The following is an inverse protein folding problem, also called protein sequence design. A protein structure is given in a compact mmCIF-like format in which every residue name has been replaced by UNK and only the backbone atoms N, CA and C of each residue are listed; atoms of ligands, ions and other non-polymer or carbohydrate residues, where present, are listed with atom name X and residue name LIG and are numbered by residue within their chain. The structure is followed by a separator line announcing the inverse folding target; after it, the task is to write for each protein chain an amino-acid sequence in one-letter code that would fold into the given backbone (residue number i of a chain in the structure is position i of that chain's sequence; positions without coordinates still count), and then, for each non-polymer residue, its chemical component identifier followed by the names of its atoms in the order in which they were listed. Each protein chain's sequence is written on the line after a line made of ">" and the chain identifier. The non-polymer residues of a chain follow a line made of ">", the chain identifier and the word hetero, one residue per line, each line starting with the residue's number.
data_IF_278344242508
#
_entry.id   IF_278344242508
#
_cell.length_a   1.000
_cell.length_b   1.000
_cell.length_c   1.000
_cell.angle_alpha   90.00
_cell.angle_beta   90.00
_cell.angle_gamma   90.00
#
_symmetry.space_group_name_H-M   'P 1'
#
loop_
_entity.id
_entity.type
_entity.pdbx_description
1 polymer ?
#
# COMPACT_ATOMS: atom_id res chain seq x y z
N UNK A 1 -24.04 -17.89 52.20
CA UNK A 1 -24.63 -18.26 51.33
C UNK A 1 -24.39 -17.30 50.23
N UNK A 2 -23.56 -18.06 49.01
CA UNK A 2 -22.71 -17.24 48.04
C UNK A 2 -23.75 -17.62 46.95
N UNK A 3 -24.09 -16.65 46.37
CA UNK A 3 -24.84 -16.75 45.29
C UNK A 3 -23.78 -16.79 43.85
N UNK A 4 -23.97 -17.79 43.45
CA UNK A 4 -23.08 -18.48 42.19
C UNK A 4 -24.13 -17.63 41.07
N UNK A 5 -23.31 -16.80 40.47
CA UNK A 5 -24.20 -16.39 38.90
C UNK A 5 -24.42 -17.31 38.33
N UNK A 6 -25.58 -17.83 38.08
CA UNK A 6 -25.59 -19.08 36.81
C UNK A 6 -25.19 -18.07 35.45
N UNK A 7 -23.80 -18.30 34.75
CA UNK A 7 -23.99 -17.63 33.69
C UNK A 7 -24.98 -18.42 32.93
N UNK A 8 -25.93 -17.77 31.84
CA UNK A 8 -26.86 -17.98 31.17
C UNK A 8 -25.79 -18.90 30.13
N UNK A 9 -26.32 -20.18 30.00
CA UNK A 9 -25.74 -21.06 29.11
C UNK A 9 -26.23 -20.35 27.29
N UNK A 10 -24.76 -20.09 27.12
CA UNK A 10 -24.49 -19.62 25.68
C UNK A 10 -25.62 -20.62 24.69
N UNK A 11 -26.39 -19.91 23.95
CA UNK A 11 -27.06 -20.25 22.96
C UNK A 11 -26.21 -20.72 21.68
N UNK A 12 -25.72 -21.90 21.39
CA UNK A 12 -25.40 -22.36 20.77
C UNK A 12 -24.37 -21.54 19.95
N UNK A 13 -23.72 -20.49 19.89
CA UNK A 13 -22.93 -19.84 19.33
C UNK A 13 -21.15 -20.18 19.16
N UNK A 14 -20.27 -19.71 18.35
CA UNK A 14 -18.68 -20.05 18.62
C UNK A 14 -18.40 -19.01 20.21
N UNK A 15 -17.70 -20.02 20.65
CA UNK A 15 -16.59 -19.03 21.92
C UNK A 15 -16.15 -18.06 21.67
N UNK A 16 -15.92 -17.00 22.28
CA UNK A 16 -15.70 -15.68 21.59
C UNK A 16 -13.87 -16.48 22.11
N UNK A 17 -13.04 -15.69 20.99
CA UNK A 17 -11.78 -15.66 20.88
C UNK A 17 -10.80 -14.47 21.32
N UNK A 18 -9.51 -14.17 21.54
CA UNK A 18 -8.85 -13.45 21.84
C UNK A 18 -7.88 -13.23 20.05
N UNK A 19 -7.95 -11.83 18.95
CA UNK A 19 -7.41 -12.40 18.40
C UNK A 19 -6.37 -10.99 18.48
N UNK A 20 -4.67 -11.37 18.16
CA UNK A 20 -3.93 -10.32 18.23
C UNK A 20 -3.87 -9.99 16.59
N UNK A 21 -4.31 -8.72 16.16
CA UNK A 21 -3.22 -8.28 14.88
C UNK A 21 -1.82 -8.19 14.86
N UNK A 22 -1.37 -8.27 13.99
CA UNK A 22 -0.06 -8.34 13.29
C UNK A 22 -0.06 -7.44 12.23
N UNK A 23 1.38 -7.18 11.87
CA UNK A 23 1.48 -7.05 10.41
C UNK A 23 2.66 -7.39 9.78
N UNK A 24 1.98 -8.63 8.82
CA UNK A 24 3.51 -9.36 7.75
C UNK A 24 3.98 -7.93 7.10
N UNK A 25 4.79 -8.50 6.78
CA UNK A 25 6.06 -8.30 6.25
C UNK A 25 7.18 -8.73 5.20
N UNK A 26 7.20 -8.78 3.82
CA UNK A 26 7.46 -9.87 3.13
C UNK A 26 8.19 -9.77 1.67
N UNK A 27 9.58 -10.01 1.15
CA UNK A 27 9.79 -9.48 -0.04
C UNK A 27 9.03 -10.05 -0.68
N UNK A 28 8.66 -9.26 -2.45
CA UNK A 28 7.43 -9.46 -3.09
C UNK A 28 8.83 -9.72 -4.35
N UNK A 29 8.17 -10.83 -5.46
CA UNK A 29 9.28 -11.09 -6.82
C UNK A 29 8.59 -9.87 -7.55
N UNK A 30 9.83 -9.45 -8.28
CA UNK A 30 9.57 -7.95 -9.25
C UNK A 30 9.91 -8.90 -10.65
N UNK A 31 9.63 -8.23 -11.85
CA UNK A 31 9.66 -8.33 -13.09
C UNK A 31 11.46 -8.22 -13.67
N UNK A 32 12.36 -7.58 -13.19
CA UNK A 32 13.68 -6.88 -13.24
C UNK A 32 14.36 -6.93 -11.88
N UNK A 33 14.29 -7.73 -10.65
CA UNK A 33 14.35 -7.85 -9.70
C UNK A 33 14.56 -6.63 -8.81
N UNK A 34 14.03 -5.60 -8.64
CA UNK A 34 14.23 -3.78 -8.24
C UNK A 34 13.20 -4.87 -6.73
N UNK A 35 14.43 -4.46 -5.63
CA UNK A 35 13.73 -4.28 -4.10
C UNK A 35 12.66 -4.44 -4.05
N UNK A 36 11.42 -5.22 -3.44
CA UNK A 36 10.16 -4.74 -3.31
C UNK A 36 9.85 -5.72 -1.84
N UNK A 37 8.65 -4.91 -0.80
CA UNK A 37 8.80 -5.56 0.26
C UNK A 37 6.88 -5.37 0.29
N UNK A 38 6.19 -5.86 0.73
CA UNK A 38 4.77 -6.19 0.35
C UNK A 38 4.51 -5.87 2.29
N UNK A 39 3.41 -4.98 3.32
CA UNK A 39 3.03 -4.88 4.13
C UNK A 39 1.36 -4.95 4.54
N UNK A 40 0.92 -5.79 4.99
CA UNK A 40 -0.56 -5.93 5.41
C UNK A 40 -0.92 -6.31 6.61
N UNK A 41 -1.87 -6.15 7.31
CA UNK A 41 -2.80 -6.68 8.95
C UNK A 41 -3.20 -8.37 8.49
N UNK A 42 -2.66 -9.17 9.79
CA UNK A 42 -3.08 -10.21 9.75
C UNK A 42 -3.78 -10.61 11.06
N UNK A 43 -4.35 -11.65 11.27
CA UNK A 43 -5.10 -11.64 12.40
C UNK A 43 -5.08 -12.89 12.64
N UNK A 44 -3.86 -12.71 13.85
CA UNK A 44 -3.79 -14.12 14.62
C UNK A 44 -4.42 -14.58 15.91
N UNK A 45 -5.14 -16.10 15.69
CA UNK A 45 -5.98 -16.41 16.78
C UNK A 45 -5.03 -16.57 18.17
N UNK A 46 -4.85 -15.89 19.22
CA UNK A 46 -4.03 -16.22 19.75
C UNK A 46 -4.14 -17.46 21.40
N UNK A 47 -5.52 -17.97 21.29
CA UNK A 47 -5.95 -18.87 22.05
C UNK A 47 -7.22 -19.40 21.37
N UNK A 48 -6.89 -21.39 21.18
CA UNK A 48 -7.98 -21.60 20.71
C UNK A 48 -9.08 -22.34 21.92
N UNK A 49 -9.72 -22.00 21.53
CA UNK A 49 -11.40 -23.05 23.12
C UNK A 49 -11.04 -24.34 22.82
N UNK A 50 -11.23 -25.10 23.95
CA UNK A 50 -10.93 -26.46 24.43
C UNK A 50 -12.10 -27.41 23.34
N UNK A 51 -11.96 -27.93 22.33
CA UNK A 51 -12.53 -28.75 21.63
C UNK A 51 -13.03 -27.96 20.29
N UNK A 52 -12.66 -26.81 19.93
CA UNK A 52 -12.39 -26.13 18.80
C UNK A 52 -11.19 -26.26 17.99
N UNK A 53 -11.14 -25.76 16.63
CA UNK A 53 -9.94 -25.97 16.17
C UNK A 53 -10.17 -24.90 15.47
N UNK A 54 -9.10 -24.23 14.88
CA UNK A 54 -8.31 -22.89 14.15
C UNK A 54 -9.07 -22.53 12.81
N UNK A 55 -9.88 -23.70 12.26
CA UNK A 55 -10.64 -23.43 11.21
C UNK A 55 -12.03 -22.85 11.54
N UNK A 56 -12.64 -23.57 12.88
CA UNK A 56 -13.74 -23.09 12.93
C UNK A 56 -14.01 -21.39 13.46
N UNK A 57 -12.57 -20.87 13.17
CA UNK A 57 -13.15 -19.16 13.25
C UNK A 57 -12.43 -19.21 12.40
N UNK A 58 -12.87 -17.68 11.64
CA UNK A 58 -13.03 -16.94 10.14
C UNK A 58 -12.11 -16.19 10.67
N UNK A 59 -10.24 -15.72 9.91
CA UNK A 59 -9.47 -15.12 10.40
C UNK A 59 -8.86 -14.73 9.04
N UNK A 60 -9.35 -13.25 8.70
CA UNK A 60 -8.63 -12.63 7.86
C UNK A 60 -6.99 -12.56 7.56
N UNK A 61 -6.29 -13.99 7.42
CA UNK A 61 -5.14 -13.96 6.89
C UNK A 61 -5.08 -13.94 5.46
N UNK A 62 -5.52 -13.57 4.57
CA UNK A 62 -5.13 -13.99 3.01
C UNK A 62 -4.33 -12.22 2.55
N UNK A 63 -3.49 -12.50 1.96
CA UNK A 63 -2.82 -11.41 1.64
C UNK A 63 -4.22 -10.42 0.94
N UNK A 64 -4.14 -9.39 1.16
CA UNK A 64 -5.33 -7.89 0.35
C UNK A 64 -4.78 -7.91 -0.92
N UNK A 65 -5.97 -8.30 -1.87
CA UNK A 65 -5.75 -8.30 -3.29
C UNK A 65 -4.97 -6.50 -3.66
N UNK A 66 -5.73 -5.79 -3.01
CA UNK A 66 -5.55 -4.35 -3.25
C UNK A 66 -4.52 -3.89 -2.54
N UNK A 67 -3.38 -2.98 -3.54
CA UNK A 67 -2.16 -2.84 -3.17
C UNK A 67 -1.98 -0.46 -3.32
N UNK A 68 -1.46 -0.19 -2.32
CA UNK A 68 -0.98 1.30 -2.64
C UNK A 68 0.55 0.56 -3.32
N UNK A 69 0.93 1.56 -4.45
CA UNK A 69 2.10 1.22 -4.82
C UNK A 69 3.23 2.89 -4.04
N UNK A 70 4.07 2.26 -3.48
CA UNK A 70 5.06 3.34 -3.14
C UNK A 70 6.62 3.27 -3.51
N UNK A 71 7.46 4.05 -4.15
CA UNK A 71 8.32 4.14 -4.59
C UNK A 71 9.27 5.32 -3.59
N UNK A 72 10.32 4.45 -2.68
CA UNK A 72 11.49 5.10 -2.41
C UNK A 72 12.40 4.98 -3.60
N UNK A 73 12.66 6.20 -4.12
CA UNK A 73 13.98 7.02 -5.05
C UNK A 73 14.93 7.56 -4.18
N UNK A 74 15.15 7.72 -3.41
CA UNK A 74 16.27 8.25 -2.53
C UNK A 74 17.46 7.71 -2.98
N UNK A 75 18.65 7.91 -2.70
CA UNK A 75 20.14 6.95 -3.08
C UNK A 75 20.64 5.45 -2.55
N UNK A 76 19.61 5.77 -1.37
CA UNK A 76 19.75 4.45 -0.47
C UNK A 76 18.51 3.38 -0.91
N UNK A 77 17.61 3.36 -1.57
CA UNK A 77 16.30 2.55 -1.61
C UNK A 77 17.07 1.11 -2.22
N UNK A 78 18.17 1.06 -2.36
CA UNK A 78 18.61 -0.30 -2.60
C UNK A 78 18.70 -1.10 -1.38
N UNK A 79 19.20 -0.55 -0.04
CA UNK A 79 18.80 -0.88 1.02
C UNK A 79 18.27 -1.87 1.49
N UNK A 80 17.75 -3.16 1.93
CA UNK A 80 16.63 -4.39 2.10
C UNK A 80 16.41 -3.87 3.50
N UNK A 81 16.87 -3.71 4.55
CA UNK A 81 16.90 -3.38 5.35
C UNK A 81 16.21 -2.56 5.69
N UNK A 82 16.16 -1.08 5.32
CA UNK A 82 15.87 0.18 5.08
C UNK A 82 14.70 0.04 4.43
N UNK A 83 14.08 -0.69 3.70
CA UNK A 83 13.22 -0.96 2.87
C UNK A 83 11.81 -1.55 3.81
N UNK A 84 12.60 -2.71 4.29
CA UNK A 84 11.95 -3.12 5.10
C UNK A 84 11.40 -2.55 6.32
N UNK A 85 11.78 -1.89 6.82
CA UNK A 85 11.75 -0.81 8.14
C UNK A 85 10.98 0.16 7.93
N UNK A 86 11.18 0.65 6.54
CA UNK A 86 10.03 1.67 6.10
C UNK A 86 8.78 1.18 5.70
N UNK A 87 8.68 0.31 5.43
CA UNK A 87 7.20 -0.09 4.61
C UNK A 87 6.68 -0.51 6.14
N UNK A 88 7.39 -1.36 7.24
CA UNK A 88 6.93 -1.40 8.61
C UNK A 88 6.22 -0.09 9.19
N UNK A 89 7.14 0.73 9.13
CA UNK A 89 6.48 1.43 9.91
C UNK A 89 5.47 2.72 8.90
N UNK A 90 5.23 2.77 7.45
CA UNK A 90 4.77 3.15 6.75
C UNK A 90 3.12 2.98 7.21
N UNK A 91 2.85 1.84 7.22
CA UNK A 91 2.26 0.78 7.55
C UNK A 91 1.76 1.16 8.95
N UNK A 92 2.00 0.96 10.01
CA UNK A 92 2.49 1.15 11.28
C UNK A 92 1.33 2.57 11.25
N UNK A 93 2.01 3.77 10.94
CA UNK A 93 1.36 4.61 11.17
C UNK A 93 -0.16 4.99 10.36
N UNK A 94 -0.23 4.45 9.54
CA UNK A 94 -1.42 5.05 8.11
C UNK A 94 -2.58 3.59 8.28
N UNK A 95 -2.31 2.54 9.40
CA UNK A 95 -3.22 1.57 9.18
C UNK A 95 -4.46 2.06 9.85
N UNK A 96 -4.53 2.56 11.04
CA UNK A 96 -5.26 2.60 11.81
C UNK A 96 -6.86 3.94 10.80
N UNK A 97 -5.82 4.35 10.62
CA UNK A 97 -7.09 5.27 9.12
C UNK A 97 -7.29 4.74 8.14
N UNK A 98 -6.87 4.15 7.39
CA UNK A 98 -6.92 3.18 6.45
C UNK A 98 -7.92 2.28 6.57
N UNK A 99 -8.19 1.44 7.78
CA UNK A 99 -9.18 0.76 8.45
C UNK A 99 -10.16 1.14 8.77
N UNK A 100 -10.17 2.73 9.32
CA UNK A 100 -11.43 3.23 9.80
C UNK A 100 -12.81 3.26 8.43
N UNK A 101 -11.65 3.84 7.43
CA UNK A 101 -12.11 4.71 6.24
C UNK A 101 -12.65 3.55 5.05
N UNK A 102 -11.95 2.59 4.90
CA UNK A 102 -12.33 1.64 3.52
C UNK A 102 -13.61 0.76 3.99
N UNK A 103 -13.91 0.98 5.00
CA UNK A 103 -15.34 0.50 4.76
C UNK A 103 -15.12 -1.05 5.21
N UNK A 104 -14.32 -1.81 5.72
CA UNK A 104 -13.38 -3.39 5.82
C UNK A 104 -12.85 -3.88 4.38
N UNK A 105 -12.90 -3.14 3.44
CA UNK A 105 -11.74 -3.51 2.72
C UNK A 105 -10.37 -3.50 2.76
N UNK A 106 -9.94 -4.53 3.32
CA UNK A 106 -9.00 -4.35 3.73
C UNK A 106 -7.50 -3.90 1.96
N UNK A 107 -6.47 -3.33 2.49
CA UNK A 107 -5.27 -3.07 1.74
C UNK A 107 -3.82 -3.16 2.04
N UNK A 108 -3.07 -3.65 1.03
CA UNK A 108 -1.76 -3.35 1.27
C UNK A 108 -0.73 -2.66 1.10
N UNK A 109 0.25 -1.85 1.44
CA UNK A 109 1.30 -1.41 1.02
C UNK A 109 2.42 -2.27 0.27
N UNK A 110 2.78 -1.97 -0.96
CA UNK A 110 3.96 -2.47 -1.86
C UNK A 110 4.93 -1.31 -1.76
N UNK A 111 6.06 -1.33 -1.01
CA UNK A 111 7.13 -0.30 -1.06
C UNK A 111 8.83 -1.16 -2.21
N UNK A 112 8.97 -0.34 -3.29
CA UNK A 112 9.66 -0.41 -4.43
C UNK A 112 10.97 0.36 -3.99
N UNK A 113 12.17 -0.39 -3.88
CA UNK A 113 13.46 0.56 -3.91
C UNK A 113 14.09 0.89 -4.70
N UNK A 114 13.91 1.73 -5.50
CA UNK A 114 14.23 2.44 -6.81
C UNK A 114 15.34 3.14 -6.99
N UNK A 115 15.99 3.62 -6.38
CA UNK A 115 17.75 3.98 -6.12
C UNK A 115 17.79 4.88 -7.17
N UNK A 116 17.80 6.30 -7.14
CA UNK A 116 17.63 7.50 -8.16
C UNK A 116 19.00 8.41 -7.68
N UNK A 117 20.12 9.21 -8.22
CA UNK A 117 20.89 10.00 -8.21
C UNK A 117 19.62 11.23 -7.25
N UNK A 118 20.75 12.01 -6.07
CA UNK A 118 19.86 12.71 -5.52
C UNK A 118 19.31 14.26 -6.55
N UNK A 119 19.97 14.57 -7.53
CA UNK A 119 20.04 15.73 -8.33
C UNK A 119 18.95 15.20 -9.38
N UNK A 120 18.45 13.88 -9.47
CA UNK A 120 17.38 13.34 -10.20
C UNK A 120 15.99 14.65 -10.26
N UNK A 121 15.64 15.34 -11.26
CA UNK A 121 14.49 15.89 -11.42
C UNK A 121 13.46 15.15 -10.89
N UNK A 122 12.15 16.06 -10.70
CA UNK A 122 11.12 15.04 -9.97
C UNK A 122 10.15 14.25 -11.40
N UNK A 123 10.38 15.27 -12.48
CA UNK A 123 9.38 14.14 -13.67
C UNK A 123 9.83 13.11 -14.06
N UNK A 124 11.77 13.21 -14.33
CA UNK A 124 12.25 11.90 -14.27
C UNK A 124 12.17 10.52 -13.28
N UNK A 125 11.76 11.25 -12.49
CA UNK A 125 11.44 9.84 -11.29
C UNK A 125 9.93 9.58 -11.61
N UNK A 126 9.11 10.24 -11.69
CA UNK A 126 7.49 10.23 -12.05
C UNK A 126 7.61 8.98 -13.36
N UNK A 127 8.29 9.71 -14.40
CA UNK A 127 8.56 8.48 -15.43
C UNK A 127 8.62 7.24 -15.19
N UNK A 128 10.22 7.19 -14.32
CA UNK A 128 10.84 5.67 -14.28
C UNK A 128 9.68 5.06 -13.15
N UNK A 129 9.03 5.40 -12.33
CA UNK A 129 8.17 4.76 -11.04
C UNK A 129 7.24 4.57 -12.17
N UNK A 130 6.28 5.54 -13.21
CA UNK A 130 5.04 4.65 -13.73
C UNK A 130 5.72 3.82 -14.73
N UNK A 131 6.96 3.76 -15.88
CA UNK A 131 7.39 2.89 -16.83
C UNK A 131 7.41 1.54 -15.83
N UNK A 132 8.28 1.52 -14.40
CA UNK A 132 8.17 0.38 -13.73
C UNK A 132 6.96 -0.26 -12.90
N UNK A 133 6.04 0.46 -12.67
CA UNK A 133 4.61 -0.25 -12.55
C UNK A 133 4.13 -0.17 -13.40
N UNK A 134 4.32 0.44 -14.67
CA UNK A 134 2.99 -0.38 -15.99
C UNK A 134 3.78 -1.70 -16.44
N UNK A 135 5.09 -1.73 -15.86
CA UNK A 135 5.80 -3.65 -16.86
C UNK A 135 5.59 -4.07 -15.43
N UNK A 136 5.53 -3.92 -13.90
CA UNK A 136 5.17 -4.95 -13.19
C UNK A 136 3.50 -5.12 -13.02
N UNK A 137 2.69 -4.08 -13.33
CA UNK A 137 0.90 -4.84 -14.34
C UNK A 137 1.19 -5.61 -15.04
N UNK A 138 2.13 -5.29 -16.48
CA UNK A 138 1.78 -6.77 -16.89
C UNK A 138 2.36 -8.06 -17.07
N UNK A 139 3.67 -7.49 -16.07
CA UNK A 139 4.23 -9.02 -15.78
C UNK A 139 3.40 -9.73 -14.98
N UNK A 140 2.50 -9.35 -14.12
CA UNK A 140 1.83 -10.12 -12.70
C UNK A 140 0.73 -10.42 -13.68
N UNK A 141 -0.02 -9.75 -14.76
CA UNK A 141 -1.21 -9.77 -15.38
C UNK A 141 -0.96 -11.48 -16.05
N UNK A 142 0.12 -12.11 -16.68
CA UNK A 142 1.01 -12.70 -17.44
C UNK A 142 0.90 -14.33 -16.98
N UNK A 143 1.56 -13.81 -15.39
CA UNK A 143 1.35 -14.66 -14.07
C UNK A 143 0.24 -15.59 -13.83
N UNK A 144 -0.55 -16.66 -14.06
CA UNK A 144 -1.91 -16.80 -13.44
C UNK A 144 -1.91 -17.07 -11.96
N UNK A 145 -0.96 -16.13 -11.21
CA UNK A 145 -0.60 -16.00 -9.61
C UNK A 145 -1.30 -14.65 -9.59
N UNK A 146 -2.75 -14.52 -9.30
CA UNK A 146 -2.98 -13.91 -8.22
C UNK A 146 -2.70 -12.79 -6.85
N UNK A 147 -1.65 -13.21 -6.29
CA UNK A 147 -1.25 -12.95 -5.11
C UNK A 147 -0.75 -11.66 -5.04
N UNK A 148 -0.41 -11.21 -6.02
CA UNK A 148 0.32 -10.13 -5.69
C UNK A 148 -0.29 -8.85 -7.04
N UNK A 149 -1.51 -9.47 -7.45
CA UNK A 149 -2.52 -8.04 -8.43
C UNK A 149 -2.29 -6.54 -7.79
N UNK A 150 -1.77 -5.83 -8.95
CA UNK A 150 -1.88 -4.58 -8.70
C UNK A 150 -2.91 -3.95 -9.42
N UNK A 151 -4.16 -3.85 -8.98
CA UNK A 151 -5.73 -3.37 -9.27
C UNK A 151 -5.68 -2.00 -9.13
N UNK A 152 -6.67 -1.75 -10.27
CA UNK A 152 -6.90 0.18 -10.31
C UNK A 152 -7.00 0.80 -9.14
N UNK A 153 -7.04 2.02 -8.95
CA UNK A 153 -7.56 2.82 -8.32
C UNK A 153 -9.05 3.11 -8.56
N UNK A 154 -10.03 2.85 -7.16
CA UNK A 154 -11.37 3.57 -7.57
C UNK A 154 -11.67 4.92 -7.11
N UNK A 155 -11.02 5.66 -6.94
CA UNK A 155 -10.99 7.02 -6.47
C UNK A 155 -11.62 7.94 -7.29
N UNK A 156 -10.61 8.15 -8.17
CA UNK A 156 -11.58 9.45 -9.35
C UNK A 156 -12.09 8.60 -10.70
N UNK A 157 -13.68 9.47 -10.80
CA UNK A 157 -14.14 9.35 -12.17
C UNK A 157 -12.79 9.58 -13.55
N UNK A 158 -12.31 10.15 -13.37
CA UNK A 158 -11.06 10.37 -13.98
C UNK A 158 -9.88 10.00 -13.52
N UNK A 159 -9.18 8.82 -12.41
CA UNK A 159 -8.12 8.64 -12.75
C UNK A 159 -7.71 7.40 -12.40
N UNK A 160 -7.72 6.00 -13.21
CA UNK A 160 -7.31 4.73 -12.99
C UNK A 160 -6.18 4.29 -12.39
N UNK A 161 -5.03 5.19 -11.97
CA UNK A 161 -4.17 4.40 -11.61
C UNK A 161 -3.16 5.83 -10.19
N UNK A 162 -2.86 5.24 -9.48
CA UNK A 162 -2.06 6.42 -8.86
C UNK A 162 -0.45 5.56 -7.48
N UNK A 163 0.16 6.43 -7.58
CA UNK A 163 1.38 6.03 -6.66
C UNK A 163 2.07 7.05 -6.14
N UNK A 164 2.71 6.47 -5.06
CA UNK A 164 3.38 7.68 -4.06
C UNK A 164 5.07 7.31 -4.30
N UNK A 165 5.77 8.51 -4.07
CA UNK A 165 6.93 8.71 -4.44
C UNK A 165 7.70 9.37 -3.50
N UNK A 166 8.75 8.94 -2.40
CA UNK A 166 9.80 9.09 -1.63
C UNK A 166 10.72 10.05 -2.42
N UNK A 167 10.77 10.88 -2.80
CA UNK A 167 12.17 11.50 -3.49
C UNK A 167 12.91 12.53 -2.55
N UNK A 168 12.84 12.26 -1.23
CA UNK A 168 13.95 12.94 -0.25
C UNK A 168 13.92 11.94 1.11
N UNK A 169 15.14 11.99 1.47
CA UNK A 169 15.02 10.97 3.12
C UNK A 169 14.40 11.86 3.82
N UNK A 170 14.20 10.75 4.83
CA UNK A 170 13.13 11.03 6.40
C UNK A 170 13.58 12.28 7.07
N UNK A 171 14.80 12.80 7.10
CA UNK A 171 15.09 13.67 7.75
C UNK A 171 14.60 15.37 7.15
N UNK A 172 14.23 14.94 5.99
CA UNK A 172 13.33 16.11 4.81
C UNK A 172 11.91 15.78 5.16
N UNK A 173 11.68 14.92 4.91
CA UNK A 173 9.90 14.72 4.70
C UNK A 173 8.96 15.79 5.70
N UNK A 174 9.24 16.51 6.58
CA UNK A 174 8.86 17.53 7.13
C UNK A 174 8.98 18.84 6.08
N UNK A 175 10.29 19.21 5.63
CA UNK A 175 10.48 20.40 4.90
C UNK A 175 10.67 20.79 3.55
N UNK A 176 10.31 22.13 3.90
CA UNK A 176 9.80 22.74 2.63
C UNK A 176 8.60 21.87 1.98
N UNK A 177 8.28 21.36 0.89
CA UNK A 177 7.13 21.29 0.17
C UNK A 177 6.86 19.64 0.54
N UNK A 178 7.57 19.00 1.50
CA UNK A 178 7.83 17.93 1.71
C UNK A 178 8.50 17.07 0.91
N UNK A 179 8.46 15.48 1.61
CA UNK A 179 9.18 14.24 0.56
C UNK A 179 8.60 13.79 0.13
N UNK A 180 7.41 13.84 -0.04
CA UNK A 180 6.33 12.72 -1.17
C UNK A 180 5.59 13.48 -1.63
N UNK A 181 5.16 12.61 -3.43
CA UNK A 181 5.17 12.91 -4.68
C UNK A 181 4.26 12.00 -4.75
N UNK A 182 2.50 12.31 -4.61
CA UNK A 182 1.48 11.39 -5.17
C UNK A 182 1.41 11.86 -6.67
N UNK A 183 1.36 10.90 -7.63
CA UNK A 183 1.16 10.68 -8.94
C UNK A 183 -0.20 9.83 -9.23
N UNK A 184 -1.23 10.66 -9.84
CA UNK A 184 -2.43 10.36 -10.53
C UNK A 184 -2.44 10.18 -12.14
N UNK A 185 -2.98 9.26 -12.61
CA UNK A 185 -3.33 9.31 -14.07
C UNK A 185 -4.25 8.32 -14.57
N UNK A 186 -4.62 8.30 -15.73
CA UNK A 186 -5.77 7.73 -16.48
C UNK A 186 -4.80 6.02 -16.57
N UNK A 187 -5.63 5.04 -16.67
CA UNK A 187 -5.11 3.82 -16.84
C UNK A 187 -5.11 3.43 -18.36
N UNK A 188 -5.87 3.93 -19.13
CA UNK A 188 -6.57 3.72 -20.53
C UNK A 188 -5.86 4.48 -21.57
N UNK A 189 -4.73 5.55 -21.18
CA UNK A 189 -4.01 6.01 -21.81
C UNK A 189 -2.65 5.09 -21.81
N UNK A 190 -2.45 4.62 -22.47
CA UNK A 190 -1.20 3.08 -22.86
C UNK A 190 -0.10 4.44 -23.05
N UNK A 191 0.50 4.48 -21.67
CA UNK A 191 1.92 5.01 -21.51
C UNK A 191 2.68 4.66 -22.34
N UNK A 192 3.23 4.63 -23.70
CA UNK A 192 3.96 3.58 -24.37
C UNK A 192 5.51 4.99 -23.99
N UNK A 193 6.74 4.58 -24.29
CA UNK A 193 7.93 5.29 -24.28
C UNK A 193 8.12 6.32 -25.00
N UNK A 194 7.06 6.61 -25.92
CA UNK A 194 7.02 7.23 -26.85
C UNK A 194 6.44 9.12 -26.40
N UNK A 195 5.78 8.89 -24.88
CA UNK A 195 4.93 10.04 -24.55
C UNK A 195 5.87 10.90 -23.66
N UNK A 196 7.48 10.95 -23.78
CA UNK A 196 8.05 11.41 -23.21
C UNK A 196 8.33 12.83 -23.69
N UNK A 197 7.58 13.26 -24.64
CA UNK A 197 7.65 14.50 -25.26
C UNK A 197 5.97 15.23 -25.73
N UNK A 198 5.34 15.76 -24.56
CA UNK A 198 4.85 17.24 -24.86
C UNK A 198 4.90 17.87 -23.88
N UNK A 199 5.32 18.98 -23.30
CA UNK A 199 5.14 19.12 -21.71
C UNK A 199 4.12 20.59 -22.00
N UNK A 200 4.01 20.65 -23.07
CA UNK A 200 3.07 21.97 -23.85
C UNK A 200 1.77 22.08 -24.00
N UNK A 201 0.93 21.12 -24.43
CA UNK A 201 -0.50 21.11 -24.37
C UNK A 201 -1.51 20.24 -23.37
N UNK A 202 -2.35 21.78 -22.62
CA UNK A 202 -2.80 21.67 -21.41
C UNK A 202 -4.00 20.50 -21.67
N UNK A 203 -3.64 19.01 -22.28
CA UNK A 203 -4.17 17.91 -21.44
C UNK A 203 -4.17 17.40 -19.98
N UNK A 204 -4.42 17.52 -18.93
CA UNK A 204 -3.94 17.20 -17.56
C UNK A 204 -3.95 15.20 -17.70
N UNK A 205 -2.70 14.93 -18.40
CA UNK A 205 -2.55 13.39 -18.31
C UNK A 205 -2.37 13.21 -16.96
N UNK A 206 -1.07 13.66 -16.48
CA UNK A 206 -0.93 13.57 -14.84
C UNK A 206 -1.55 14.79 -14.06
N UNK A 207 -1.75 14.33 -12.80
CA UNK A 207 -2.20 14.92 -11.56
C UNK A 207 -1.24 14.84 -10.59
N UNK A 208 0.05 15.41 -10.53
CA UNK A 208 1.19 15.46 -9.28
C UNK A 208 0.91 16.49 -8.03
N UNK A 209 0.75 15.95 -7.00
CA UNK A 209 1.16 16.77 -5.88
C UNK A 209 2.09 16.27 -4.82
N UNK A 210 2.61 17.49 -4.13
CA UNK A 210 3.21 17.63 -2.70
C UNK A 210 2.81 17.18 -1.38
N UNK A 211 3.23 16.29 -0.48
CA UNK A 211 2.96 16.38 0.88
C UNK A 211 4.34 16.12 1.73
N UNK A 212 3.75 16.83 2.81
CA UNK A 212 4.74 16.70 3.98
C UNK A 212 4.45 15.05 4.29
N UNK A 213 5.11 14.23 5.61
CA UNK A 213 5.16 13.59 6.41
C UNK A 213 3.33 13.60 6.92
N UNK A 214 3.40 14.68 7.85
CA UNK A 214 2.25 14.89 8.28
C UNK A 214 0.56 14.27 7.68
N UNK A 215 0.64 15.23 5.87
CA UNK A 215 -0.55 14.63 4.96
C UNK A 215 -0.49 13.36 4.67
N UNK A 216 0.35 12.40 4.97
CA UNK A 216 0.67 11.18 4.40
C UNK A 216 -0.37 10.07 4.38
N UNK A 217 -1.36 9.92 6.01
CA UNK A 217 -2.24 9.92 6.40
C UNK A 217 -3.57 10.10 5.20
N UNK A 218 -4.02 11.10 5.15
CA UNK A 218 -4.68 11.53 4.59
C UNK A 218 -4.58 11.34 2.96
N UNK A 219 -3.03 11.42 2.22
CA UNK A 219 -2.83 10.86 0.60
C UNK A 219 -3.47 9.73 0.37
N UNK A 220 -2.79 9.03 1.12
CA UNK A 220 -3.28 7.27 1.19
C UNK A 220 -4.54 6.84 1.05
N UNK A 221 -5.17 7.74 2.18
CA UNK A 221 -6.64 7.62 1.68
C UNK A 221 -7.53 8.16 0.55
N UNK A 222 -6.96 9.03 -0.06
CA UNK A 222 -7.27 9.78 -1.30
C UNK A 222 -6.73 8.84 -2.49
N UNK A 223 -6.01 7.68 -2.47
CA UNK A 223 -6.10 7.29 -3.61
C UNK A 223 -7.04 5.80 -3.36
N UNK A 224 -8.21 5.69 -2.70
CA UNK A 224 -9.04 5.43 -2.91
C UNK A 224 -10.51 5.76 -2.30
N UNK A 225 -10.81 6.94 -1.52
CA UNK A 225 -11.81 7.50 -1.35
C UNK A 225 -12.31 8.54 -2.35
N UNK A 226 -11.41 9.34 -3.28
CA UNK A 226 -12.25 10.50 -4.04
C UNK A 226 -12.97 11.28 -2.89
N UNK A 227 -12.63 11.29 -1.98
CA UNK A 227 -12.36 12.53 -0.77
C UNK A 227 -11.87 13.61 -1.18
N UNK A 228 -11.83 15.10 -1.66
CA UNK A 228 -11.15 15.99 -1.15
C UNK A 228 -12.14 17.11 -0.23
#
# INVERSE_FOLDING_TARGET
>A
MSHSSERRLSTGGKPPVRIRQRYMVERVPSHDSTPCFTAWPCNEILQIPQGWSASDFTTDNERPQRSIQIYDTTPGADNLDHLKHLVETLHSETDEERQVQDRGRPNRLDLWGMPLPSDTNTQTRIEKCIAHMSAEIAWRNTVENFEFEISPICSRDKWGRALLIIDRPEERWSQDDGGFVAVFWDANETWSETHAIRADTGNEELEVNRYSRNELDGVLLNFWLGIS
#
